data_IF_844379794920
#
_entry.id   IF_844379794920
#
_cell.length_a   1.000
_cell.length_b   1.000
_cell.length_c   1.000
_cell.angle_alpha   90.00
_cell.angle_beta   90.00
_cell.angle_gamma   90.00
#
_symmetry.space_group_name_H-M   'P 1'
#
loop_
_entity.id
_entity.type
_entity.pdbx_description
1 polymer ?
#
# COMPACT_ATOMS: atom_id res chain seq x y z
N UNK A 1 -2.61 -4.39 -29.07
CA UNK A 1 -3.02 -3.20 -27.77
C UNK A 1 -2.02 -2.09 -27.67
N UNK A 2 -3.25 -1.18 -27.29
CA UNK A 2 -2.40 0.10 -26.69
C UNK A 2 -1.11 0.26 -25.52
N UNK A 3 -0.05 0.88 -25.39
CA UNK A 3 0.65 1.53 -24.19
C UNK A 3 -0.01 1.72 -22.91
N UNK A 4 -1.40 1.51 -22.81
CA UNK A 4 -2.66 2.13 -21.56
C UNK A 4 -2.61 1.56 -20.47
N UNK A 5 -2.72 1.39 -19.40
CA UNK A 5 -3.10 1.20 -18.14
C UNK A 5 -3.87 1.67 -16.88
N UNK A 6 -5.42 1.26 -16.56
CA UNK A 6 -5.71 2.26 -15.02
C UNK A 6 -5.08 2.12 -14.65
N UNK A 7 -4.33 3.59 -13.74
CA UNK A 7 -3.76 3.94 -12.67
C UNK A 7 -4.31 5.17 -11.54
N UNK A 8 -5.35 4.67 -10.99
CA UNK A 8 -6.13 4.36 -9.79
C UNK A 8 -5.94 3.93 -8.85
N UNK A 9 -5.87 2.71 -8.95
CA UNK A 9 -5.87 1.75 -8.10
C UNK A 9 -4.43 0.52 -8.44
N UNK A 10 -3.42 0.16 -7.55
CA UNK A 10 -2.72 -0.45 -7.84
C UNK A 10 -2.34 -1.34 -6.42
N UNK A 11 -2.07 -2.51 -7.31
CA UNK A 11 -1.80 -3.80 -5.97
C UNK A 11 -0.55 -3.39 -5.43
N UNK A 12 0.17 -4.14 -4.63
CA UNK A 12 2.01 -3.35 -4.05
C UNK A 12 3.02 -3.58 -4.91
N UNK A 13 2.84 -4.77 -5.67
CA UNK A 13 3.89 -4.73 -6.20
C UNK A 13 3.68 -3.84 -7.63
N UNK A 14 2.59 -3.73 -8.10
CA UNK A 14 2.45 -2.42 -9.02
C UNK A 14 3.09 -0.93 -8.80
N UNK A 15 2.78 -0.62 -7.23
CA UNK A 15 3.40 0.57 -6.45
C UNK A 15 4.66 0.75 -6.29
N UNK A 16 5.54 -0.51 -6.04
CA UNK A 16 6.66 -0.69 -5.98
C UNK A 16 7.44 0.57 -6.88
N UNK A 17 8.43 1.12 -6.32
CA UNK A 17 9.29 2.07 -6.96
C UNK A 17 8.43 3.86 -7.07
N UNK A 18 6.82 3.58 -6.98
CA UNK A 18 6.32 4.73 -6.92
C UNK A 18 6.21 5.95 -5.63
N UNK A 19 6.14 7.15 -5.91
CA UNK A 19 6.44 8.25 -4.84
C UNK A 19 5.08 8.90 -4.97
N UNK A 20 3.70 8.66 -3.98
CA UNK A 20 2.14 8.98 -4.06
C UNK A 20 2.18 10.10 -2.86
N UNK A 21 1.09 11.36 -3.77
CA UNK A 21 1.15 11.99 -2.56
C UNK A 21 -0.09 11.33 -1.51
N UNK A 22 -1.24 11.39 -2.30
CA UNK A 22 -1.85 10.59 -0.81
C UNK A 22 -2.33 9.26 -1.88
N UNK A 23 -2.64 8.07 -0.43
CA UNK A 23 -3.37 6.95 -0.84
C UNK A 23 -4.17 6.27 0.43
N UNK A 24 -5.01 5.92 -0.65
CA UNK A 24 -5.99 4.99 0.59
C UNK A 24 -5.66 3.59 0.38
N UNK A 25 -5.22 2.76 1.89
CA UNK A 25 -4.65 1.24 1.74
C UNK A 25 -5.64 0.53 2.38
N UNK A 26 -5.59 -1.01 1.62
CA UNK A 26 -6.11 -1.76 2.37
C UNK A 26 -4.97 -2.82 3.01
N UNK A 27 -4.78 -2.38 4.45
CA UNK A 27 -3.81 -3.15 5.06
C UNK A 27 -4.17 -4.77 5.65
N UNK A 28 -6.06 -4.85 5.73
CA UNK A 28 -6.46 -5.72 6.17
C UNK A 28 -6.89 -7.20 4.93
N UNK A 29 -6.53 -6.43 3.81
CA UNK A 29 -6.27 -8.00 2.42
C UNK A 29 -4.56 -8.09 2.39
N UNK A 30 -3.46 -7.61 2.70
CA UNK A 30 -2.47 -7.75 2.98
C UNK A 30 -1.39 -8.87 3.70
N UNK A 31 -1.18 -9.94 2.93
CA UNK A 31 -0.72 -11.45 3.08
C UNK A 31 0.69 -11.37 3.31
N UNK A 32 1.71 -10.28 3.43
CA UNK A 32 3.30 -10.51 4.25
C UNK A 32 2.90 -9.06 4.65
N UNK A 33 4.32 -9.26 5.47
CA UNK A 33 4.97 -7.92 6.18
C UNK A 33 5.49 -7.10 4.99
N UNK A 34 5.82 -7.57 3.98
CA UNK A 34 6.38 -7.29 2.70
C UNK A 34 5.88 -6.32 1.78
N UNK A 35 4.70 -6.52 1.61
CA UNK A 35 3.47 -6.44 0.82
C UNK A 35 3.06 -4.77 1.77
N UNK A 36 2.73 -4.81 3.00
CA UNK A 36 2.30 -3.85 4.00
C UNK A 36 3.48 -2.41 4.02
N UNK A 37 4.48 -2.85 3.98
CA UNK A 37 5.55 -2.29 3.84
C UNK A 37 5.95 -1.41 2.37
N UNK A 38 6.00 -2.03 1.53
CA UNK A 38 5.70 -1.44 0.08
C UNK A 38 4.38 -0.29 -0.12
N UNK A 39 3.16 -0.99 0.22
CA UNK A 39 2.12 0.46 0.80
C UNK A 39 2.57 0.99 1.16
N UNK A 40 2.98 1.47 2.49
CA UNK A 40 2.79 2.31 3.58
C UNK A 40 4.47 3.23 2.92
N UNK A 41 5.32 2.44 2.42
CA UNK A 41 6.54 3.84 2.02
C UNK A 41 6.24 4.28 0.66
N UNK A 42 5.10 4.26 0.14
CA UNK A 42 4.64 4.57 -1.05
C UNK A 42 4.72 6.34 -0.92
N UNK A 43 3.58 6.64 0.44
CA UNK A 43 3.20 8.29 0.72
C UNK A 43 4.41 8.78 1.72
N UNK A 44 4.80 10.20 1.28
CA UNK A 44 5.81 10.83 1.48
C UNK A 44 5.37 11.78 3.50
N UNK A 45 4.15 11.96 3.02
CA UNK A 45 3.55 11.83 4.64
C UNK A 45 2.25 11.33 5.63
N UNK A 46 2.43 11.48 6.79
CA UNK A 46 1.18 10.56 7.12
C UNK A 46 -0.01 11.53 6.70
N UNK A 47 -0.35 12.61 6.57
CA UNK A 47 -1.24 13.47 6.49
C UNK A 47 -2.20 12.96 5.05
N UNK A 48 -0.78 12.35 3.88
CA UNK A 48 -1.65 11.63 2.71
C UNK A 48 -2.25 10.35 2.91
N UNK A 49 -2.19 9.15 4.11
CA UNK A 49 -2.12 8.03 4.16
C UNK A 49 -3.59 7.84 5.06
N UNK A 50 -4.27 7.27 4.10
CA UNK A 50 -5.69 6.98 4.90
C UNK A 50 -5.41 5.15 4.98
N UNK A 51 -6.10 4.89 5.65
CA UNK A 51 -6.24 3.24 6.08
C UNK A 51 -7.80 3.11 5.62
N UNK A 52 -7.95 2.22 4.38
CA UNK A 52 -9.58 1.64 4.24
C UNK A 52 -10.36 1.40 5.01
N UNK A 53 -9.89 0.67 5.85
CA UNK A 53 -10.91 -0.70 6.75
C UNK A 53 -9.54 -1.18 8.43
N UNK A 54 -10.40 -1.18 9.28
CA UNK A 54 -9.40 -1.55 10.74
C UNK A 54 -9.09 -3.18 10.20
N UNK A 55 -8.09 -3.42 11.01
CA UNK A 55 -6.97 -4.32 10.35
C UNK A 55 -6.18 -4.80 11.83
N UNK A 56 -6.24 -6.37 11.62
CA UNK A 56 -5.12 -6.78 13.09
C UNK A 56 -4.02 -6.44 13.07
N UNK A 57 -3.37 -6.05 14.14
CA UNK A 57 -1.85 -5.82 14.02
C UNK A 57 -0.87 -6.87 14.11
N UNK A 58 -1.07 -8.25 13.65
CA UNK A 58 -0.68 -9.04 12.81
C UNK A 58 -0.14 -8.93 11.56
N UNK A 59 -0.91 -8.03 10.60
CA UNK A 59 -0.68 -7.57 9.45
C UNK A 59 0.31 -6.66 9.53
N UNK A 60 1.47 -6.44 10.35
CA UNK A 60 2.52 -5.35 10.18
C UNK A 60 3.44 -5.79 11.50
N UNK A 61 2.83 -6.38 11.92
CA UNK A 61 4.08 -7.23 13.42
C UNK A 61 5.30 -7.83 12.61
N UNK A 62 6.24 -7.88 12.30
CA UNK A 62 7.89 -9.14 12.65
C UNK A 62 8.07 -9.78 13.90
N UNK A 63 7.73 -11.42 13.27
CA UNK A 63 8.02 -12.12 14.45
C UNK A 63 9.39 -12.16 15.46
N UNK A 64 10.12 -10.64 15.24
CA UNK A 64 11.43 -10.36 15.91
C UNK A 64 11.23 -10.14 17.27
#
# INVERSE_FOLDING_TARGET
QLPLIPAFAFTSHNAQGRSLDVCCIDLASCTTIQCAYVMLSRVRRLEGLCILRPFGLQRIRNHI
#
